data_IF_621322626739
#
_entry.id   IF_621322626739
#
_cell.length_a   1.000
_cell.length_b   1.000
_cell.length_c   1.000
_cell.angle_alpha   90.00
_cell.angle_beta   90.00
_cell.angle_gamma   90.00
#
_symmetry.space_group_name_H-M   'P 1'
#
loop_
_entity.id
_entity.type
_entity.pdbx_description
1 polymer ?
#
# COMPACT_ATOMS: atom_id res chain seq x y z
N UNK A 1 -7.58 -8.43 -16.48
CA UNK A 1 -7.51 -8.44 -14.93
C UNK A 1 -6.89 -6.62 -14.61
N UNK A 2 -8.15 -5.95 -14.15
CA UNK A 2 -7.47 -4.35 -13.49
C UNK A 2 -6.90 -4.30 -12.85
N UNK A 3 -6.42 -5.00 -11.80
CA UNK A 3 -5.42 -4.69 -10.84
C UNK A 3 -4.48 -5.87 -11.22
N UNK A 4 -3.21 -5.74 -10.72
CA UNK A 4 -1.90 -6.52 -10.76
C UNK A 4 -0.73 -5.99 -9.63
N UNK A 5 -0.04 -7.18 -9.26
CA UNK A 5 1.06 -7.16 -8.07
C UNK A 5 0.13 -8.12 -6.86
N UNK A 6 1.32 -7.59 -6.27
CA UNK A 6 0.44 -8.04 -4.49
C UNK A 6 -0.49 -7.86 -3.86
N UNK A 7 -1.61 -8.44 -3.98
CA UNK A 7 -2.76 -7.86 -3.55
C UNK A 7 -3.25 -8.17 -2.03
N UNK A 8 -2.21 -9.15 -1.61
CA UNK A 8 -2.39 -9.62 -0.33
C UNK A 8 -1.07 -8.92 0.49
N UNK A 9 -1.52 -8.56 1.73
CA UNK A 9 -0.30 -8.53 3.29
C UNK A 9 -0.62 -9.56 4.02
N UNK A 10 1.05 -9.31 4.81
CA UNK A 10 0.72 -9.93 5.97
C UNK A 10 0.70 -8.93 6.95
N UNK A 11 0.79 -9.16 8.22
CA UNK A 11 0.94 -8.11 9.34
C UNK A 11 2.07 -7.93 9.30
N UNK A 12 2.56 -7.03 9.37
CA UNK A 12 4.10 -6.24 9.59
C UNK A 12 4.27 -5.26 11.07
N UNK A 13 5.24 -5.90 11.96
CA UNK A 13 5.68 -4.83 12.98
C UNK A 13 6.46 -4.03 12.68
N UNK A 14 6.31 -2.85 12.63
CA UNK A 14 7.02 -1.81 12.81
C UNK A 14 6.84 -0.87 13.56
N UNK A 15 7.57 0.23 13.64
CA UNK A 15 7.58 2.09 14.51
C UNK A 15 7.05 2.54 13.73
N UNK A 16 6.18 3.41 13.62
CA UNK A 16 5.70 4.69 13.03
C UNK A 16 6.44 5.87 12.69
N UNK A 17 6.51 7.01 12.07
CA UNK A 17 7.72 8.41 12.48
C UNK A 17 6.97 8.89 13.87
N UNK A 18 6.19 8.74 14.49
CA UNK A 18 6.87 9.09 15.98
C UNK A 18 7.41 7.99 17.04
N UNK A 19 7.63 7.16 16.27
CA UNK A 19 8.74 6.36 16.96
C UNK A 19 7.86 5.09 17.81
N UNK A 20 6.25 4.83 17.65
CA UNK A 20 5.03 4.20 18.08
C UNK A 20 5.06 3.15 17.51
N UNK A 21 5.38 2.06 18.02
CA UNK A 21 5.15 0.48 17.44
C UNK A 21 3.39 -0.02 17.48
N UNK A 22 3.62 -0.47 16.11
CA UNK A 22 2.65 -0.93 16.07
C UNK A 22 2.60 -1.96 14.28
N UNK A 23 1.41 -2.65 14.07
CA UNK A 23 0.89 -3.38 13.46
C UNK A 23 0.42 -2.73 12.13
N UNK A 24 0.84 -3.16 10.61
CA UNK A 24 1.05 -2.39 9.51
C UNK A 24 0.68 -3.54 8.37
N UNK A 25 -0.23 -3.40 7.54
CA UNK A 25 -0.34 -3.83 6.27
C UNK A 25 -0.25 -2.81 5.28
N UNK A 26 0.70 -3.36 5.03
CA UNK A 26 1.63 -2.18 3.73
C UNK A 26 1.37 -3.30 2.47
N UNK A 27 1.03 -2.63 1.03
CA UNK A 27 1.52 -2.72 -0.65
C UNK A 27 1.63 -2.25 -1.30
N UNK A 28 3.04 -2.69 -1.57
CA UNK A 28 4.54 -1.75 -2.09
C UNK A 28 4.14 -1.87 -3.55
N UNK A 29 3.96 -3.13 -3.65
CA UNK A 29 3.01 -3.26 -5.34
C UNK A 29 1.92 -3.78 -5.65
N UNK A 30 1.32 -2.50 -5.77
CA UNK A 30 0.19 -2.47 -6.66
C UNK A 30 -0.16 -1.77 -7.87
N UNK A 31 -0.93 -1.98 -8.92
CA UNK A 31 -0.51 -1.38 -9.86
C UNK A 31 -1.89 -1.42 -10.84
N UNK A 32 -2.82 -0.58 -11.26
CA UNK A 32 -3.73 -0.51 -12.36
C UNK A 32 -3.88 -0.25 -13.66
N UNK A 33 -4.23 -0.87 -14.48
CA UNK A 33 -4.00 -0.68 -15.91
C UNK A 33 -4.76 0.25 -16.56
N UNK A 34 -6.24 0.69 -16.06
CA UNK A 34 -7.06 1.46 -16.98
C UNK A 34 -6.78 2.54 -16.47
N UNK A 35 -7.10 3.75 -17.29
CA UNK A 35 -7.60 4.78 -16.98
C UNK A 35 -8.97 5.10 -16.34
N UNK A 36 -9.00 6.04 -15.26
CA UNK A 36 -10.38 5.76 -13.85
C UNK A 36 -9.59 6.28 -13.12
N UNK A 37 -10.80 7.00 -12.18
CA UNK A 37 -10.66 6.71 -10.43
C UNK A 37 -10.95 5.58 -9.98
N UNK A 38 -10.53 5.47 -9.14
CA UNK A 38 -10.89 4.05 -8.62
C UNK A 38 -10.69 4.45 -7.09
N UNK A 39 -10.93 3.47 -5.88
CA UNK A 39 -10.74 3.01 -4.61
C UNK A 39 -10.31 1.89 -4.32
N UNK A 40 -9.12 1.96 -3.63
CA UNK A 40 -8.84 0.23 -3.33
C UNK A 40 -10.17 -0.21 -1.89
N UNK A 41 -10.13 -1.08 -1.75
CA UNK A 41 -10.84 -2.10 -0.73
C UNK A 41 -9.87 -2.81 0.19
N UNK A 42 -10.09 -2.51 1.30
CA UNK A 42 -8.83 -3.51 2.01
C UNK A 42 -10.12 -3.95 3.25
N UNK A 43 -9.62 -5.56 3.03
CA UNK A 43 -10.52 -6.38 3.48
C UNK A 43 -9.47 -7.33 4.88
N UNK A 44 -9.77 -7.79 5.82
CA UNK A 44 -9.09 -8.17 6.73
C UNK A 44 -9.61 -9.23 6.90
N UNK A 45 -9.02 -10.52 7.15
CA UNK A 45 -8.81 -11.52 7.20
C UNK A 45 -8.10 -12.28 8.27
N UNK A 46 -8.56 -13.12 9.15
CA UNK A 46 -8.26 -13.55 10.27
C UNK A 46 -7.70 -15.56 9.53
N UNK A 47 -7.04 -16.08 9.88
CA UNK A 47 -6.57 -17.35 9.53
C UNK A 47 -6.67 -18.27 11.20
N UNK A 48 -7.23 -19.27 11.46
CA UNK A 48 -7.52 -19.74 12.64
C UNK A 48 -7.48 -21.21 12.01
N UNK A 49 -6.44 -22.14 12.12
CA UNK A 49 -6.76 -23.21 11.73
C UNK A 49 -6.71 -23.36 10.63
N UNK A 50 -7.19 -24.01 9.80
CA UNK A 50 -7.24 -24.30 8.20
C UNK A 50 -8.88 -23.29 7.64
N UNK A 51 -9.08 -22.48 8.91
CA UNK A 51 -10.88 -21.52 8.86
C UNK A 51 -9.89 -20.25 8.49
N UNK A 52 -10.55 -19.40 7.12
CA UNK A 52 -10.35 -18.72 6.88
C UNK A 52 -11.58 -17.20 7.63
N UNK A 53 -12.03 -16.11 8.40
CA UNK A 53 -12.74 -15.31 8.60
C UNK A 53 -12.38 -14.24 8.11
N UNK A 54 -13.60 -13.22 7.93
CA UNK A 54 -14.02 -12.28 7.59
C UNK A 54 -13.70 -11.40 8.85
N UNK A 55 -13.13 -10.68 8.90
CA UNK A 55 -12.97 -9.34 10.07
C UNK A 55 -14.13 -8.01 9.49
N UNK A 56 -13.49 -7.75 8.84
CA UNK A 56 -13.76 -6.23 8.52
C UNK A 56 -12.94 -5.77 7.31
N UNK A 57 -13.83 -4.66 6.63
CA UNK A 57 -13.10 -3.70 5.64
C UNK A 57 -13.32 -2.49 5.30
N UNK A 58 -12.13 -1.65 4.54
CA UNK A 58 -12.00 -0.25 4.89
C UNK A 58 -11.87 0.23 2.87
N UNK A 59 -12.46 1.03 2.70
CA UNK A 59 -11.99 1.46 1.38
C UNK A 59 -11.09 3.15 1.74
N UNK A 60 -9.84 3.10 0.63
CA UNK A 60 -9.03 4.08 0.53
C UNK A 60 -10.02 5.40 -0.08
N UNK A 61 -9.07 6.73 0.16
CA UNK A 61 -9.84 7.61 -0.76
C UNK A 61 -9.19 7.53 -2.10
N UNK A 62 -10.28 8.24 -3.11
CA UNK A 62 -10.44 8.00 -4.45
C UNK A 62 -8.89 8.53 -4.55
N UNK A 63 -8.41 7.81 -5.89
CA UNK A 63 -7.26 8.32 -6.82
C UNK A 63 -7.46 8.04 -8.53
N UNK A 64 -6.58 8.60 -9.11
CA UNK A 64 -6.92 8.37 -10.45
C UNK A 64 -5.53 7.71 -11.13
N UNK A 65 -5.86 6.95 -11.80
CA UNK A 65 -5.28 5.86 -12.68
C UNK A 65 -4.84 7.00 -14.19
N UNK A 66 -3.71 7.72 -14.17
CA UNK A 66 -3.24 8.62 -15.55
C UNK A 66 -3.16 7.67 -16.69
N UNK A 67 -3.35 7.78 -17.98
CA UNK A 67 -2.67 7.71 -19.38
C UNK A 67 -1.04 8.33 -19.11
N UNK A 68 -0.19 7.67 -19.80
CA UNK A 68 0.88 8.18 -20.10
C UNK A 68 1.06 9.42 -20.22
N UNK A 69 0.10 10.21 -21.32
CA UNK A 69 0.48 11.36 -21.38
C UNK A 69 0.24 12.41 -20.54
N UNK A 70 -0.94 12.10 -19.72
CA UNK A 70 -1.42 13.11 -18.60
C UNK A 70 -0.98 12.71 -17.32
N UNK A 71 -0.01 11.85 -17.24
CA UNK A 71 0.50 11.06 -15.97
C UNK A 71 1.59 12.15 -15.13
N UNK A 72 1.44 13.13 -13.83
CA UNK A 72 1.90 14.04 -13.78
C UNK A 72 3.73 13.78 -12.82
N UNK A 73 3.90 12.68 -13.13
CA UNK A 73 4.64 11.89 -12.21
C UNK A 73 4.35 11.27 -10.91
N UNK A 74 5.75 10.67 -10.36
CA UNK A 74 5.44 9.88 -8.99
C UNK A 74 5.84 10.72 -8.03
N UNK A 75 4.93 11.00 -6.66
CA UNK A 75 5.26 11.74 -5.56
C UNK A 75 6.32 10.81 -5.18
N UNK A 76 7.59 11.73 -4.13
CA UNK A 76 8.61 11.24 -3.73
C UNK A 76 7.55 10.67 -2.20
N UNK A 77 9.13 9.62 -2.18
CA UNK A 77 9.06 8.73 -0.77
C UNK A 77 8.01 9.64 0.45
N UNK A 78 6.75 9.50 1.01
CA UNK A 78 6.27 9.59 2.19
C UNK A 78 6.94 9.94 3.58
N UNK A 79 7.64 9.95 4.52
CA UNK A 79 7.82 9.66 6.01
C UNK A 79 8.04 8.78 6.74
N UNK A 80 6.19 8.16 6.34
CA UNK A 80 6.03 6.42 6.32
C UNK A 80 6.46 5.76 5.75
N UNK A 81 6.85 6.02 4.62
CA UNK A 81 7.44 5.05 3.56
C UNK A 81 8.59 4.48 3.83
N UNK A 82 9.70 5.90 3.94
CA UNK A 82 10.59 5.94 4.19
C UNK A 82 11.12 5.33 6.04
N UNK A 83 10.66 5.51 6.28
CA UNK A 83 10.52 4.90 8.33
C UNK A 83 9.97 3.33 8.37
N UNK A 84 9.38 2.82 7.43
CA UNK A 84 9.07 1.31 7.11
C UNK A 84 10.58 0.79 6.51
N UNK A 85 11.03 1.30 5.19
CA UNK A 85 12.00 1.08 4.58
C UNK A 85 13.16 0.87 5.29
N UNK A 86 13.93 1.87 6.23
CA UNK A 86 14.83 1.55 6.97
C UNK A 86 14.32 1.05 8.05
N UNK A 87 13.17 0.07 8.30
CA UNK A 87 12.81 -1.31 9.21
C UNK A 87 12.78 -2.65 8.52
N UNK A 88 13.08 -2.36 7.47
CA UNK A 88 13.97 -3.74 6.43
C UNK A 88 12.51 -4.20 5.50
N UNK A 89 11.21 -3.05 5.64
CA UNK A 89 10.29 -3.06 4.55
C UNK A 89 10.98 -2.89 3.31
N UNK A 90 10.43 -4.19 2.42
CA UNK A 90 10.64 -3.93 0.89
C UNK A 90 9.80 -2.70 0.06
N UNK A 91 10.23 -1.30 0.47
CA UNK A 91 9.19 -0.77 -1.07
C UNK A 91 10.39 0.61 -1.78
N UNK A 92 9.57 0.67 -2.40
CA UNK A 92 10.50 1.09 -3.59
C UNK A 92 10.86 2.87 -2.98
N UNK A 93 11.91 3.11 -2.89
CA UNK A 93 12.12 4.23 -2.48
C UNK A 93 12.58 5.37 -3.60
N UNK A 94 12.17 7.18 -3.25
CA UNK A 94 12.32 8.17 -4.29
C UNK A 94 12.50 9.09 -3.35
N UNK A 95 14.14 9.32 -3.90
CA UNK A 95 14.09 11.39 -3.25
C UNK A 95 13.74 11.65 -3.85
N UNK A 96 13.32 13.05 -3.27
CA UNK A 96 13.26 14.62 -4.25
C UNK A 96 14.53 14.95 -4.76
N UNK A 97 14.44 15.07 -6.54
CA UNK A 97 16.01 15.34 -6.97
C UNK A 97 15.85 17.05 -6.23
N UNK A 98 16.79 17.30 -5.44
CA UNK A 98 16.93 19.20 -4.84
C UNK A 98 17.39 19.16 -6.48
#
# INVERSE_FOLDING_TARGET
HIIRGSVVSSIYHAKDTDNVEGAFFVFPDISVRVEGTYRLKFSLFEIVGSVVYFCKSVLSSPFTVYSAKKFPGMDPSTSLSQTFAKQGLKVRMRSENR
#
